data_IF_858471006222
#
_entry.id   IF_858471006222
#
_cell.length_a   1.000
_cell.length_b   1.000
_cell.length_c   1.000
_cell.angle_alpha   90.00
_cell.angle_beta   90.00
_cell.angle_gamma   90.00
#
_symmetry.space_group_name_H-M   'P 1'
#
loop_
_entity.id
_entity.type
_entity.pdbx_description
1 polymer ?
#
# COMPACT_ATOMS: atom_id res chain seq x y z
N UNK A 1 -24.43 -1.32 8.80
CA UNK A 1 -22.36 -0.93 9.03
C UNK A 1 -22.04 -0.31 7.95
N UNK A 2 -20.93 0.77 8.16
CA UNK A 2 -20.62 1.71 6.92
C UNK A 2 -19.88 1.02 6.34
N UNK A 3 -19.77 0.65 5.02
CA UNK A 3 -18.64 0.33 4.28
C UNK A 3 -17.74 1.32 3.36
N UNK A 4 -16.30 0.46 3.34
CA UNK A 4 -15.43 1.40 3.00
C UNK A 4 -15.82 1.14 1.21
N UNK A 5 -15.15 2.31 0.77
CA UNK A 5 -15.67 2.35 -0.63
C UNK A 5 -14.73 1.66 -1.40
N UNK A 6 -14.70 1.12 -1.75
CA UNK A 6 -13.39 -0.07 -2.87
C UNK A 6 -13.19 0.87 -3.75
N UNK A 7 -13.98 1.82 -4.37
CA UNK A 7 -13.71 2.62 -5.47
C UNK A 7 -12.83 3.40 -4.75
N UNK A 8 -12.82 3.99 -3.49
CA UNK A 8 -12.28 5.26 -2.97
C UNK A 8 -10.37 4.69 -2.39
N UNK A 9 -10.69 3.01 -2.31
CA UNK A 9 -9.07 2.48 -1.99
C UNK A 9 -8.57 2.31 -3.82
N UNK A 10 -9.05 1.96 -4.67
CA UNK A 10 -8.76 1.91 -5.74
C UNK A 10 -8.18 3.47 -6.03
N UNK A 11 -8.87 4.46 -6.13
CA UNK A 11 -8.15 5.88 -6.25
C UNK A 11 -6.79 6.26 -4.80
N UNK A 12 -6.91 6.17 -3.89
CA UNK A 12 -5.67 5.55 -3.14
C UNK A 12 -4.89 5.03 -3.60
N UNK A 13 -5.17 3.92 -4.04
CA UNK A 13 -4.03 2.57 -4.81
C UNK A 13 -3.04 3.56 -6.06
N UNK A 14 -3.95 3.97 -6.57
CA UNK A 14 -3.16 4.97 -8.25
C UNK A 14 -2.22 5.93 -7.59
N UNK A 15 -2.90 6.60 -6.49
CA UNK A 15 -2.25 8.27 -6.46
C UNK A 15 -1.19 8.09 -5.19
N UNK A 16 -1.65 7.19 -4.02
CA UNK A 16 -0.73 6.83 -3.15
C UNK A 16 -0.32 5.53 -2.88
N UNK A 17 -0.25 4.53 -3.71
CA UNK A 17 -0.07 3.25 -3.65
C UNK A 17 1.26 3.14 -2.99
N UNK A 18 2.17 3.55 -3.77
CA UNK A 18 3.92 3.15 -3.27
C UNK A 18 3.84 3.61 -1.71
N UNK A 19 3.08 4.64 -1.06
CA UNK A 19 3.10 5.17 0.57
C UNK A 19 2.12 4.20 1.48
N UNK A 20 1.52 2.96 0.74
CA UNK A 20 0.65 2.54 1.26
C UNK A 20 -0.42 3.01 1.65
N UNK A 21 -0.95 4.48 1.47
CA UNK A 21 -2.07 4.63 2.10
C UNK A 21 -3.82 3.97 1.99
N UNK A 22 -3.48 2.95 0.32
CA UNK A 22 -5.44 2.31 0.27
C UNK A 22 -5.30 1.32 1.07
N UNK A 23 -4.00 0.90 2.03
CA UNK A 23 -3.83 -0.23 2.79
C UNK A 23 -4.23 0.41 4.36
N UNK A 24 -3.93 1.65 4.71
CA UNK A 24 -3.95 2.10 5.81
C UNK A 24 -5.84 2.39 5.56
N UNK A 25 -6.20 3.15 4.76
CA UNK A 25 -7.75 3.13 4.46
C UNK A 25 -8.52 2.12 4.86
N UNK A 26 -8.25 0.74 4.19
CA UNK A 26 -8.58 0.09 4.47
C UNK A 26 -8.24 -1.17 5.35
N UNK A 27 -7.83 -0.28 6.72
CA UNK A 27 -7.62 -0.88 7.94
C UNK A 27 -6.73 -1.84 8.16
N UNK A 28 -6.01 -1.97 7.41
CA UNK A 28 -4.61 -2.71 7.68
C UNK A 28 -3.15 -1.67 7.62
N UNK A 29 -3.34 -1.11 9.15
CA UNK A 29 -1.72 -0.21 9.29
C UNK A 29 -0.60 -0.61 9.71
N UNK A 30 -0.73 -1.51 9.77
CA UNK A 30 0.80 -2.38 9.88
C UNK A 30 1.56 -3.02 8.70
N UNK A 31 0.40 -3.30 8.00
CA UNK A 31 0.69 -3.30 6.51
C UNK A 31 0.75 -2.32 5.51
N UNK A 32 0.32 -1.06 5.61
CA UNK A 32 0.38 0.58 5.23
C UNK A 32 1.95 0.93 5.62
N UNK A 33 2.07 0.78 7.24
CA UNK A 33 3.00 1.29 7.54
C UNK A 33 4.79 0.67 7.18
N UNK A 34 4.48 -0.78 6.89
CA UNK A 34 5.37 -1.18 6.12
C UNK A 34 5.81 -1.06 4.86
N UNK A 35 4.87 -0.47 4.18
CA UNK A 35 5.12 -0.15 2.69
C UNK A 35 5.68 0.92 2.85
N UNK A 36 4.87 1.76 3.56
CA UNK A 36 5.67 3.67 3.54
C UNK A 36 6.92 3.33 4.05
N UNK A 37 7.20 2.79 5.34
CA UNK A 37 8.79 2.49 5.80
C UNK A 37 9.70 2.24 4.51
N UNK A 38 9.29 1.34 3.86
CA UNK A 38 9.82 0.65 2.39
C UNK A 38 10.28 1.53 1.36
N UNK A 39 9.39 2.17 1.06
CA UNK A 39 9.32 2.99 0.01
C UNK A 39 10.04 4.56 0.71
N UNK A 40 10.00 4.80 1.96
CA UNK A 40 10.99 5.72 2.32
C UNK A 40 12.34 5.71 2.14
N UNK A 41 12.51 4.15 2.82
CA UNK A 41 13.94 3.65 3.27
C UNK A 41 14.46 3.44 1.80
N UNK A 42 13.59 3.01 0.75
CA UNK A 42 14.51 2.78 -0.82
C UNK A 42 14.60 3.62 -1.35
N UNK A 43 13.54 4.70 -1.05
CA UNK A 43 13.78 6.06 -1.77
C UNK A 43 14.89 6.97 -1.50
N UNK A 44 15.11 7.03 0.57
CA UNK A 44 16.40 7.39 0.33
C UNK A 44 17.72 6.68 0.26
N UNK A 45 17.77 5.45 0.14
CA UNK A 45 18.89 4.57 -0.23
C UNK A 45 18.95 3.97 -1.84
N UNK A 46 17.94 4.86 -2.66
CA UNK A 46 18.02 4.73 -4.19
C UNK A 46 19.60 4.60 -4.65
N UNK A 47 20.48 5.37 -4.35
CA UNK A 47 21.98 5.55 -4.68
C UNK A 47 22.40 4.38 -4.74
N UNK A 48 22.33 3.24 -3.59
CA UNK A 48 22.56 2.15 -3.49
C UNK A 48 22.03 0.70 -3.83
N UNK A 49 22.85 -0.15 -4.36
CA UNK A 49 21.84 -1.18 -4.96
C UNK A 49 20.89 -1.87 -3.87
N UNK A 50 21.08 -1.95 -2.95
CA UNK A 50 20.40 -2.32 -1.70
C UNK A 50 18.50 -1.58 -1.90
N UNK A 51 18.97 0.16 -2.45
CA UNK A 51 17.71 0.89 -2.25
C UNK A 51 16.51 0.58 -3.10
N UNK A 52 17.20 0.17 -4.45
CA UNK A 52 17.13 -0.04 -5.68
C UNK A 52 16.35 -1.17 -5.69
N UNK A 53 16.80 -2.50 -4.83
CA UNK A 53 16.06 -3.60 -4.74
C UNK A 53 14.81 -3.50 -3.65
N UNK A 54 15.02 -2.58 -2.51
CA UNK A 54 13.98 -2.18 -1.86
C UNK A 54 12.81 -1.38 -2.77
N UNK A 55 13.26 -0.51 -3.31
CA UNK A 55 11.96 -0.11 -4.22
C UNK A 55 11.03 -0.61 -5.34
N UNK A 56 11.93 -1.89 -5.99
CA UNK A 56 11.49 -2.92 -6.74
C UNK A 56 10.59 -4.03 -6.01
N UNK A 57 10.62 -4.44 -4.95
CA UNK A 57 10.51 -4.90 -3.59
C UNK A 57 8.82 -4.56 -3.48
N UNK A 58 8.97 -3.12 -3.13
CA UNK A 58 7.25 -2.34 -3.44
C UNK A 58 6.85 -2.06 -4.12
N UNK A 59 7.85 -1.78 -5.15
CA UNK A 59 7.19 -1.99 -6.70
C UNK A 59 5.49 -3.06 -7.26
N UNK A 60 6.92 -3.99 -7.18
CA UNK A 60 5.76 -5.50 -7.15
C UNK A 60 4.89 -5.70 -6.49
N UNK A 61 4.80 -5.18 -5.08
CA UNK A 61 3.79 -5.25 -4.02
C UNK A 61 2.95 -4.16 -3.99
N UNK A 62 3.02 -3.14 -4.89
CA UNK A 62 1.87 -2.14 -5.44
C UNK A 62 1.22 -2.64 -6.37
N UNK A 63 1.82 -3.84 -7.38
CA UNK A 63 1.24 -4.22 -8.17
C UNK A 63 0.26 -5.73 -7.63
N UNK A 64 0.65 -6.49 -6.89
CA UNK A 64 -0.10 -7.18 -6.25
C UNK A 64 -1.08 -6.34 -5.63
N UNK A 65 -1.08 -5.26 -5.32
CA UNK A 65 -2.19 -4.25 -4.45
C UNK A 65 -3.79 -4.76 -5.35
N UNK A 66 -3.00 -4.28 -6.65
CA UNK A 66 -4.17 -4.69 -7.80
C UNK A 66 -5.31 -5.48 -7.42
N UNK A 67 -4.75 -6.85 -6.77
CA UNK A 67 -5.84 -7.77 -6.64
C UNK A 67 -5.75 -7.97 -5.49
N UNK A 68 -5.37 -7.62 -4.24
CA UNK A 68 -5.42 -7.43 -3.14
C UNK A 68 -6.36 -6.71 -2.21
N UNK A 69 -6.44 -5.07 -3.17
CA UNK A 69 -7.28 -3.94 -2.37
C UNK A 69 -8.46 -4.34 -2.34
N UNK A 70 -9.05 -5.05 -3.17
CA UNK A 70 -10.70 -5.09 -2.90
C UNK A 70 -11.17 -6.22 -1.86
N UNK A 71 -10.70 -7.52 -1.45
CA UNK A 71 -10.76 -7.97 -0.23
C UNK A 71 -9.87 -7.48 1.08
N UNK A 72 -8.85 -6.76 1.21
CA UNK A 72 -8.68 -6.29 1.94
C UNK A 72 -9.49 -4.73 2.40
N UNK A 73 -10.58 -4.14 1.78
CA UNK A 73 -11.47 -3.18 2.37
C UNK A 73 -12.51 -4.39 2.55
N UNK A 74 -13.38 -5.68 2.09
CA UNK A 74 -14.52 -6.27 2.50
C UNK A 74 -13.64 -7.38 4.00
N UNK A 75 -12.59 -6.95 4.31
CA UNK A 75 -12.40 -7.90 5.40
C UNK A 75 -12.14 -7.04 6.67
N UNK A 76 -12.67 -5.67 6.70
CA UNK A 76 -12.39 -4.76 7.86
C UNK A 76 -13.13 -3.75 7.60
N UNK A 77 -14.79 -3.95 7.75
CA UNK A 77 -15.70 -2.99 8.12
C UNK A 77 -15.72 -2.34 9.29
N UNK A 78 -16.59 -1.16 9.00
CA UNK A 78 -16.05 -0.15 10.31
C UNK A 78 -17.45 -0.83 11.26
N UNK A 79 -16.98 -0.75 12.84
CA UNK A 79 -17.59 -0.76 13.86
C UNK A 79 -18.32 0.23 14.33
#
# INVERSE_FOLDING_TARGET
>A
MREKSVALAYVLWFFFGYVGVHRMYSGHLATGMAMFCGALVGGIGFSLWFGQFLVLLVGAWWLLDLFLTAGLVESRPIM
#
